data_IF_584437298870
#
_entry.id   IF_584437298870
#
_cell.length_a   1.000
_cell.length_b   1.000
_cell.length_c   1.000
_cell.angle_alpha   90.00
_cell.angle_beta   90.00
_cell.angle_gamma   90.00
#
_symmetry.space_group_name_H-M   'P 1'
#
loop_
_entity.id
_entity.type
_entity.pdbx_description
1 polymer ?
#
# COMPACT_ATOMS: atom_id res chain seq x y z
N UNK A 1 -36.20 44.46 -63.23
CA UNK A 1 -35.57 43.28 -64.22
C UNK A 1 -34.08 42.90 -63.43
N UNK A 2 -34.28 42.19 -62.68
CA UNK A 2 -34.29 41.15 -61.73
C UNK A 2 -34.14 40.75 -60.29
N UNK A 3 -35.02 39.90 -59.77
CA UNK A 3 -34.36 39.80 -58.24
C UNK A 3 -33.82 38.44 -58.45
N UNK A 4 -33.09 38.22 -57.66
CA UNK A 4 -32.11 37.05 -57.05
C UNK A 4 -31.37 37.05 -55.99
N UNK A 5 -31.18 36.42 -55.32
CA UNK A 5 -31.59 35.31 -54.60
C UNK A 5 -31.43 35.21 -53.37
N UNK A 6 -31.99 35.08 -51.81
CA UNK A 6 -31.60 35.08 -50.63
C UNK A 6 -30.93 33.47 -50.66
N UNK A 7 -29.58 33.67 -50.29
CA UNK A 7 -29.39 32.53 -49.43
C UNK A 7 -28.58 32.10 -48.69
N UNK A 8 -29.17 31.00 -48.17
CA UNK A 8 -29.48 30.99 -46.50
C UNK A 8 -27.56 30.85 -45.89
N UNK A 9 -27.85 31.60 -44.31
CA UNK A 9 -27.30 30.94 -43.50
C UNK A 9 -26.53 29.86 -43.35
N UNK A 10 -25.08 29.72 -43.66
CA UNK A 10 -24.19 28.86 -43.00
C UNK A 10 -24.12 28.48 -41.69
N UNK A 11 -25.34 28.26 -41.11
CA UNK A 11 -25.24 27.29 -39.66
C UNK A 11 -23.50 26.58 -39.33
N UNK A 12 -23.25 27.33 -38.66
CA UNK A 12 -22.04 27.02 -37.71
C UNK A 12 -22.60 25.30 -37.16
N UNK A 13 -22.26 23.93 -38.00
CA UNK A 13 -22.17 22.66 -36.78
C UNK A 13 -21.29 22.67 -36.35
N UNK A 14 -21.72 24.03 -35.08
CA UNK A 14 -21.42 23.27 -33.66
C UNK A 14 -20.93 21.75 -33.10
N UNK A 15 -20.87 20.70 -33.61
CA UNK A 15 -20.42 19.14 -33.35
C UNK A 15 -20.22 19.88 -31.80
N UNK A 16 -21.19 19.86 -31.21
CA UNK A 16 -21.33 19.60 -29.75
C UNK A 16 -21.01 17.99 -29.31
N UNK A 17 -19.46 17.82 -29.58
CA UNK A 17 -19.12 16.37 -28.64
C UNK A 17 -19.34 16.85 -27.43
N UNK A 18 -20.77 16.71 -26.89
CA UNK A 18 -20.63 16.14 -25.07
C UNK A 18 -19.15 15.21 -25.29
N UNK A 19 -18.97 16.18 -24.16
CA UNK A 19 -17.44 14.65 -24.03
C UNK A 19 -18.23 13.47 -23.01
N UNK A 20 -18.54 12.48 -24.07
CA UNK A 20 -18.81 11.57 -22.93
C UNK A 20 -17.53 11.26 -21.98
N UNK A 21 -17.12 12.44 -20.79
CA UNK A 21 -17.03 11.05 -19.74
C UNK A 21 -17.95 10.29 -19.24
N UNK A 22 -17.80 9.26 -20.06
CA UNK A 22 -18.26 8.02 -19.32
C UNK A 22 -17.35 7.71 -17.74
N UNK A 23 -18.27 8.17 -17.05
CA UNK A 23 -17.67 8.19 -15.20
C UNK A 23 -17.48 6.42 -15.55
N UNK A 24 -15.90 6.46 -15.85
CA UNK A 24 -15.54 4.57 -15.97
C UNK A 24 -15.15 4.53 -14.51
N UNK A 25 -16.57 3.90 -13.76
CA UNK A 25 -16.16 3.39 -12.57
C UNK A 25 -15.27 2.41 -11.87
N UNK A 26 -14.61 1.95 -11.33
CA UNK A 26 -14.54 0.46 -11.06
C UNK A 26 -15.44 -0.19 -11.28
N UNK A 27 -14.84 -1.43 -12.37
CA UNK A 27 -15.91 -2.65 -13.02
C UNK A 27 -15.42 -3.76 -11.79
N UNK A 28 -16.66 -4.67 -11.46
CA UNK A 28 -16.73 -5.86 -11.12
C UNK A 28 -15.27 -6.69 -11.73
N UNK A 29 -15.23 -7.49 -10.91
CA UNK A 29 -14.51 -8.86 -11.71
C UNK A 29 -15.34 -9.73 -12.21
N UNK A 30 -16.90 -10.28 -11.93
CA UNK A 30 -17.43 -10.83 -12.26
C UNK A 30 -18.32 -10.47 -13.04
N UNK A 31 -18.53 -8.91 -13.88
CA UNK A 31 -18.80 -8.20 -15.41
C UNK A 31 -17.68 -8.85 -16.41
N UNK A 32 -16.93 -9.03 -16.22
CA UNK A 32 -15.66 -9.49 -16.89
C UNK A 32 -15.20 -8.55 -18.19
N UNK A 33 -15.91 -6.92 -17.98
CA UNK A 33 -15.76 -5.87 -18.90
C UNK A 33 -14.59 -5.51 -19.06
N UNK A 34 -13.29 -5.58 -18.52
CA UNK A 34 -12.18 -5.72 -17.72
C UNK A 34 -11.29 -6.31 -18.51
N UNK A 35 -11.18 -7.04 -19.96
CA UNK A 35 -9.84 -8.05 -19.85
C UNK A 35 -8.17 -6.96 -19.54
N UNK A 36 -7.50 -8.25 -18.84
CA UNK A 36 -6.38 -7.43 -18.85
C UNK A 36 -5.76 -7.06 -20.53
N UNK A 37 -4.95 -6.21 -20.74
CA UNK A 37 -4.24 -5.93 -21.74
C UNK A 37 -3.42 -6.68 -22.18
N UNK A 38 -3.43 -7.87 -22.61
CA UNK A 38 -2.45 -8.88 -22.26
C UNK A 38 -0.89 -8.53 -21.12
N UNK A 39 -1.23 -9.80 -20.11
CA UNK A 39 -0.24 -9.95 -19.29
C UNK A 39 1.49 -9.31 -19.80
N UNK A 40 1.99 -8.71 -18.89
CA UNK A 40 3.21 -8.83 -19.96
C UNK A 40 4.16 -10.05 -20.04
N UNK A 41 4.64 -9.98 -21.10
CA UNK A 41 6.06 -11.22 -21.33
C UNK A 41 7.02 -11.42 -20.69
N UNK A 42 7.01 -10.87 -19.52
CA UNK A 42 8.29 -10.48 -18.82
C UNK A 42 8.02 -10.99 -17.39
N UNK A 43 8.44 -11.09 -16.21
CA UNK A 43 8.62 -11.24 -15.02
C UNK A 43 8.87 -9.75 -14.47
N UNK A 44 8.63 -8.91 -14.18
CA UNK A 44 8.98 -7.57 -14.01
C UNK A 44 9.33 -7.60 -12.25
N UNK A 45 8.56 -8.55 -11.38
CA UNK A 45 9.25 -8.63 -10.11
C UNK A 45 10.31 -9.30 -9.35
N UNK A 46 10.75 -10.13 -10.53
CA UNK A 46 11.75 -10.94 -9.93
C UNK A 46 13.23 -10.89 -10.78
N UNK A 47 12.99 -10.00 -11.95
CA UNK A 47 14.50 -10.10 -13.00
C UNK A 47 14.20 -8.52 -13.05
N UNK A 48 13.52 -7.99 -12.29
CA UNK A 48 13.32 -6.08 -12.45
C UNK A 48 13.42 -5.61 -13.99
N UNK A 49 13.19 -4.08 -13.99
CA UNK A 49 12.89 -3.38 -15.01
C UNK A 49 14.29 -3.60 -15.59
N UNK A 50 14.60 -4.47 -17.47
CA UNK A 50 15.19 -4.42 -18.39
C UNK A 50 15.84 -2.99 -18.87
N UNK A 51 16.97 -2.97 -19.09
CA UNK A 51 17.24 -1.76 -19.53
C UNK A 51 16.92 -0.90 -21.08
N UNK A 52 16.94 -2.41 -21.82
CA UNK A 52 16.43 -2.49 -23.30
C UNK A 52 14.62 -2.24 -23.37
N UNK A 53 14.05 -2.18 -22.25
CA UNK A 53 12.83 -1.42 -22.43
C UNK A 53 12.54 -0.08 -21.99
N UNK A 54 13.66 0.22 -21.84
CA UNK A 54 13.64 2.16 -21.37
C UNK A 54 12.24 2.76 -22.14
N UNK A 55 12.05 2.49 -23.69
CA UNK A 55 11.44 3.06 -24.15
C UNK A 55 9.96 2.56 -24.22
N UNK A 56 10.04 1.49 -23.13
CA UNK A 56 8.14 1.21 -23.19
C UNK A 56 7.35 1.91 -22.16
N UNK A 57 6.06 2.43 -22.97
CA UNK A 57 5.24 3.18 -21.88
C UNK A 57 4.28 2.46 -21.19
N UNK A 58 4.10 3.00 -19.88
CA UNK A 58 3.23 2.06 -19.12
C UNK A 58 1.50 2.20 -19.87
N UNK A 59 1.53 3.39 -20.38
CA UNK A 59 -0.10 3.90 -19.80
C UNK A 59 -1.14 2.31 -20.80
N UNK A 60 -0.44 1.51 -21.92
CA UNK A 60 -0.93 0.80 -22.77
C UNK A 60 -1.90 -0.38 -22.15
N UNK A 61 -1.59 -0.82 -20.42
CA UNK A 61 -1.66 -1.49 -20.23
C UNK A 61 -3.00 -1.68 -19.40
N UNK A 62 -2.90 0.22 -18.80
CA UNK A 62 -3.62 0.70 -17.76
C UNK A 62 -5.20 0.65 -18.61
N UNK A 63 -6.39 -0.20 -17.31
CA UNK A 63 -7.87 -0.25 -17.60
C UNK A 63 -8.51 0.74 -16.48
N UNK A 64 -9.61 0.85 -16.54
CA UNK A 64 -10.21 1.23 -15.13
C UNK A 64 -9.73 0.40 -14.04
N UNK A 65 -10.02 -0.61 -13.87
CA UNK A 65 -9.63 -1.47 -12.71
C UNK A 65 -7.99 -0.92 -12.22
N UNK A 66 -7.10 -0.29 -13.11
CA UNK A 66 -5.83 -0.48 -12.18
C UNK A 66 -5.24 1.08 -11.91
N UNK A 67 -6.11 0.48 -10.57
CA UNK A 67 -6.27 1.80 -9.24
C UNK A 67 -5.42 1.04 -8.26
N UNK A 68 -4.56 2.04 -7.14
CA UNK A 68 -4.25 2.00 -6.13
C UNK A 68 -5.24 2.24 -4.91
N UNK A 69 -5.70 1.31 -4.28
CA UNK A 69 -6.45 1.31 -2.88
C UNK A 69 -5.43 1.05 -1.47
N UNK A 70 -5.56 2.04 -0.96
CA UNK A 70 -5.16 1.68 0.45
C UNK A 70 -6.48 1.18 1.79
N UNK A 71 -6.59 0.46 1.97
CA UNK A 71 -7.56 0.44 3.56
C UNK A 71 -6.66 0.52 4.58
N UNK A 72 -7.08 0.86 5.57
CA UNK A 72 -6.65 1.63 6.78
C UNK A 72 -7.74 1.53 7.69
N UNK A 73 -6.98 1.41 8.68
CA UNK A 73 -8.10 1.04 10.34
C UNK A 73 -7.32 0.30 11.44
N UNK A 74 -7.83 0.47 12.30
CA UNK A 74 -6.53 0.32 13.98
C UNK A 74 -6.30 -1.29 13.69
N UNK A 75 -5.80 -2.03 14.62
CA UNK A 75 -5.40 -2.61 15.23
C UNK A 75 -6.97 -3.83 15.67
N UNK A 76 -6.91 -4.73 15.14
CA UNK A 76 -8.29 -5.88 14.85
C UNK A 76 -9.81 -5.55 14.62
N UNK A 77 -9.81 -4.35 13.60
CA UNK A 77 -10.50 -3.51 12.85
C UNK A 77 -11.76 -4.51 11.87
N UNK A 78 -10.88 -5.53 11.54
CA UNK A 78 -10.88 -6.42 10.37
C UNK A 78 -10.74 -5.97 9.13
N UNK A 79 -9.56 -5.49 8.85
CA UNK A 79 -9.15 -4.38 7.82
C UNK A 79 -8.55 -5.35 6.78
N UNK A 80 -8.09 -6.23 6.92
CA UNK A 80 -7.34 -7.22 5.95
C UNK A 80 -8.67 -8.09 5.43
N UNK A 81 -9.32 -8.62 5.89
CA UNK A 81 -10.86 -9.01 5.35
C UNK A 81 -11.49 -8.22 4.48
N UNK A 82 -11.56 -6.85 4.31
CA UNK A 82 -12.01 -5.94 3.66
C UNK A 82 -11.14 -5.68 2.45
N UNK A 83 -9.94 -5.79 2.88
CA UNK A 83 -9.02 -5.35 1.74
C UNK A 83 -8.98 -6.88 0.32
N UNK A 84 -9.19 -8.07 1.29
CA UNK A 84 -9.18 -9.28 0.64
C UNK A 84 -10.40 -9.47 -0.16
N UNK A 85 -11.23 -9.22 0.27
CA UNK A 85 -12.68 -9.13 -0.46
C UNK A 85 -12.59 -7.76 -1.55
N UNK A 86 -12.44 -6.50 -1.53
CA UNK A 86 -12.50 -5.66 -2.52
C UNK A 86 -11.44 -6.06 -3.49
N UNK A 87 -9.74 -6.93 -3.31
CA UNK A 87 -9.00 -7.67 -4.15
C UNK A 87 -9.66 -8.43 -5.19
N UNK A 88 -10.70 -9.48 -4.19
CA UNK A 88 -11.11 -10.78 -4.72
C UNK A 88 -12.36 -10.06 -5.86
N UNK A 89 -13.58 -9.04 -5.49
CA UNK A 89 -14.57 -8.19 -6.29
C UNK A 89 -14.27 -7.06 -7.67
N UNK A 90 -12.79 -7.06 -7.06
CA UNK A 90 -12.34 -6.02 -8.26
C UNK A 90 -11.34 -6.51 -8.82
N UNK A 91 -10.85 -7.92 -9.28
CA UNK A 91 -9.45 -8.79 -9.76
C UNK A 91 -8.22 -7.97 -9.56
N UNK A 92 -8.17 -7.27 -8.27
CA UNK A 92 -6.71 -6.73 -7.80
C UNK A 92 -5.94 -7.59 -7.40
N UNK A 93 -4.85 -6.66 -7.20
CA UNK A 93 -3.65 -7.64 -6.38
C UNK A 93 -3.68 -7.20 -4.72
N UNK A 94 -4.09 -8.14 -3.65
CA UNK A 94 -3.80 -8.30 -2.43
C UNK A 94 -2.39 -7.95 -1.74
N UNK A 95 -2.22 -6.64 -1.06
CA UNK A 95 -0.80 -6.89 -0.38
C UNK A 95 -1.52 -6.55 1.35
N UNK A 96 -1.33 -7.65 1.28
CA UNK A 96 -1.16 -7.92 3.19
C UNK A 96 -0.10 -7.08 3.84
N UNK A 97 -0.98 -6.47 5.11
CA UNK A 97 0.34 -5.80 5.93
C UNK A 97 1.58 -6.49 6.53
N UNK A 98 2.90 -6.23 6.74
CA UNK A 98 4.23 -7.21 7.01
C UNK A 98 3.96 -7.54 8.19
N UNK A 99 4.32 -9.00 8.54
CA UNK A 99 4.01 -9.95 10.28
C UNK A 99 5.81 -9.77 10.55
N UNK A 100 5.96 -10.06 11.61
CA UNK A 100 7.16 -10.44 11.81
C UNK A 100 7.63 -11.60 11.35
N UNK A 101 7.32 -12.60 11.09
CA UNK A 101 7.66 -13.50 10.20
C UNK A 101 7.76 -12.84 8.79
N UNK A 102 7.09 -12.03 8.22
CA UNK A 102 7.56 -11.45 6.92
C UNK A 102 8.87 -10.69 6.91
N UNK A 103 9.04 -9.86 7.97
CA UNK A 103 10.33 -9.09 8.08
C UNK A 103 11.40 -9.94 8.74
N UNK A 104 11.35 -11.07 9.64
CA UNK A 104 12.65 -11.70 10.01
C UNK A 104 12.87 -12.82 9.40
N UNK A 105 12.16 -13.13 8.29
CA UNK A 105 12.31 -14.52 7.62
C UNK A 105 12.45 -14.07 6.00
N UNK A 106 13.85 -14.65 5.88
CA UNK A 106 14.74 -14.66 4.85
C UNK A 106 13.93 -15.67 3.40
N UNK A 107 13.03 -15.43 2.88
CA UNK A 107 12.36 -16.41 2.19
C UNK A 107 13.07 -16.74 0.74
N UNK A 108 14.26 -16.16 0.62
CA UNK A 108 15.02 -16.59 -0.44
C UNK A 108 16.04 -17.35 -0.24
N UNK A 109 16.16 -17.77 0.68
CA UNK A 109 16.89 -19.18 1.14
C UNK A 109 16.42 -20.28 1.10
N UNK A 110 17.40 -21.40 0.30
CA UNK A 110 16.89 -22.70 0.85
C UNK A 110 17.86 -23.43 1.98
N UNK A 111 17.72 -23.96 3.14
CA UNK A 111 16.09 -24.00 4.19
C UNK A 111 15.68 -22.40 4.67
N UNK A 112 14.70 -22.01 4.45
CA UNK A 112 14.52 -20.68 4.84
C UNK A 112 15.03 -20.43 6.30
N UNK A 113 15.75 -19.27 6.57
CA UNK A 113 16.43 -18.78 7.60
C UNK A 113 15.31 -17.90 8.31
N UNK A 114 15.51 -17.87 9.49
CA UNK A 114 14.70 -16.96 10.26
C UNK A 114 15.87 -16.02 11.29
N UNK A 115 16.43 -15.19 10.87
CA UNK A 115 17.10 -14.41 11.41
C UNK A 115 17.34 -14.33 12.84
N UNK A 116 15.86 -14.05 13.79
CA UNK A 116 16.31 -14.05 15.08
C UNK A 116 16.95 -15.28 15.73
N UNK A 117 17.11 -16.29 15.11
CA UNK A 117 17.89 -17.72 15.44
C UNK A 117 19.54 -16.84 16.08
N UNK A 118 19.65 -16.19 15.98
CA UNK A 118 21.26 -15.54 16.25
C UNK A 118 21.36 -14.80 17.37
N UNK A 119 19.79 -14.42 17.62
CA UNK A 119 19.60 -13.53 18.93
C UNK A 119 20.36 -14.22 20.34
N UNK A 120 20.70 -15.47 20.65
CA UNK A 120 21.24 -15.88 21.68
C UNK A 120 22.86 -15.39 21.22
N UNK A 121 23.03 -15.18 20.24
CA UNK A 121 25.27 -15.09 19.93
C UNK A 121 25.12 -13.61 19.75
N UNK A 122 23.81 -12.50 19.28
CA UNK A 122 24.42 -11.17 19.25
C UNK A 122 24.46 -10.37 20.50
N UNK A 123 24.75 -9.19 20.96
CA UNK A 123 24.74 -8.23 21.89
C UNK A 123 23.56 -8.21 22.07
N UNK A 124 22.98 -7.86 23.48
CA UNK A 124 21.32 -6.94 23.66
C UNK A 124 21.18 -6.12 22.72
N UNK A 125 21.57 -4.97 22.57
CA UNK A 125 21.31 -4.02 21.77
C UNK A 125 21.29 -4.20 20.10
N UNK A 126 22.18 -5.37 19.62
CA UNK A 126 21.90 -6.09 18.52
C UNK A 126 21.28 -6.77 18.50
N UNK A 127 20.61 -7.27 19.43
CA UNK A 127 19.16 -8.52 19.34
C UNK A 127 18.04 -7.99 18.30
N UNK A 128 17.71 -8.66 17.40
CA UNK A 128 16.33 -8.57 17.13
C UNK A 128 14.94 -8.07 18.11
N UNK A 129 14.16 -7.08 17.51
CA UNK A 129 12.82 -6.88 18.40
C UNK A 129 11.85 -7.41 17.73
N UNK A 130 10.68 -8.20 18.43
CA UNK A 130 9.83 -8.19 17.58
C UNK A 130 8.78 -7.62 18.72
N UNK A 131 7.33 -7.60 18.08
CA UNK A 131 5.95 -7.29 18.71
C UNK A 131 5.62 -8.21 19.77
N UNK A 132 5.92 -9.49 19.83
CA UNK A 132 5.51 -9.65 21.05
C UNK A 132 6.91 -9.27 22.20
N UNK A 133 7.97 -9.60 21.98
CA UNK A 133 8.47 -8.98 22.83
C UNK A 133 8.54 -7.63 23.53
N UNK A 134 8.08 -6.67 22.34
CA UNK A 134 7.47 -5.50 22.77
C UNK A 134 6.47 -4.60 23.99
N UNK A 135 5.34 -6.33 24.07
CA UNK A 135 4.38 -6.40 25.05
C UNK A 135 5.43 -7.21 26.37
N UNK A 136 5.70 -8.20 26.60
CA UNK A 136 6.22 -8.78 27.69
C UNK A 136 7.51 -7.90 28.41
N UNK A 137 8.81 -7.28 27.20
CA UNK A 137 10.28 -6.46 28.47
C UNK A 137 9.20 -5.41 28.76
N UNK A 138 10.29 -5.21 29.85
CA UNK A 138 9.96 -4.12 30.90
C UNK A 138 11.47 -3.12 30.27
N UNK A 139 10.98 -1.64 30.33
CA UNK A 139 11.48 -0.77 30.17
C UNK A 139 12.46 -0.59 29.04
N UNK A 140 11.38 -0.68 27.91
CA UNK A 140 11.42 -1.08 26.44
C UNK A 140 12.21 0.22 25.88
N UNK A 141 11.90 1.32 26.62
CA UNK A 141 12.29 3.12 26.36
C UNK A 141 13.93 3.51 26.55
N UNK A 142 14.41 2.37 27.22
CA UNK A 142 16.12 2.87 27.64
C UNK A 142 16.91 2.08 26.55
N UNK A 143 16.11 1.10 26.23
CA UNK A 143 17.09 0.34 25.11
C UNK A 143 16.73 0.42 23.77
N UNK A 144 15.94 1.67 23.62
CA UNK A 144 15.86 2.14 22.17
C UNK A 144 15.13 1.42 20.79
N UNK A 145 14.10 0.10 21.94
CA UNK A 145 13.97 -0.57 20.91
C UNK A 145 12.77 -0.17 20.24
N UNK A 146 11.95 0.47 20.61
CA UNK A 146 10.30 0.52 20.36
C UNK A 146 10.64 1.41 19.19
N UNK A 147 11.60 2.09 18.66
CA UNK A 147 11.87 3.04 17.51
C UNK A 147 12.14 2.15 16.60
N UNK A 148 13.50 0.90 17.22
CA UNK A 148 13.64 0.02 15.85
C UNK A 148 12.37 -0.51 15.61
N UNK A 149 11.90 -1.03 16.08
CA UNK A 149 10.58 -2.07 16.08
C UNK A 149 9.93 -1.42 14.62
N UNK A 150 9.40 0.31 15.20
CA UNK A 150 8.70 0.74 14.29
C UNK A 150 9.13 1.05 12.79
N UNK A 151 10.55 1.40 12.85
CA UNK A 151 11.13 1.59 11.95
C UNK A 151 11.16 0.38 11.22
N UNK A 152 11.61 -0.86 11.22
CA UNK A 152 11.21 -2.28 10.52
C UNK A 152 10.30 -1.95 10.12
N UNK A 153 9.28 -1.66 10.48
CA UNK A 153 7.86 -2.21 10.21
C UNK A 153 7.55 -1.29 9.33
N UNK A 154 8.17 0.17 9.42
CA UNK A 154 8.31 1.27 8.36
C UNK A 154 8.76 0.82 6.65
N UNK A 155 9.49 -0.05 6.85
CA UNK A 155 10.44 -0.17 5.87
C UNK A 155 10.03 -1.13 4.91
N UNK A 156 9.12 -2.24 5.74
CA UNK A 156 8.31 -3.33 5.11
C UNK A 156 7.54 -2.87 4.63
N UNK A 157 6.67 -1.60 5.30
CA UNK A 157 5.51 -1.01 4.37
C UNK A 157 6.09 -0.57 2.92
N UNK A 158 6.64 0.33 3.58
CA UNK A 158 7.14 1.25 2.12
C UNK A 158 7.82 0.30 0.53
N UNK A 159 8.48 -1.26 1.36
CA UNK A 159 8.98 -1.97 0.09
C UNK A 159 7.56 -2.42 -0.33
N UNK A 160 6.57 -2.90 0.83
CA UNK A 160 5.23 -3.66 0.31
C UNK A 160 4.77 -2.39 -0.80
N UNK A 161 4.59 -1.46 -0.52
CA UNK A 161 3.70 -0.34 -1.25
C UNK A 161 4.59 -0.46 -2.41
N UNK A 162 5.79 -0.05 -2.24
CA UNK A 162 6.58 0.01 -4.13
C UNK A 162 6.22 -0.99 -4.78
N UNK A 163 6.15 -2.21 -4.12
CA UNK A 163 6.29 -3.71 -4.76
C UNK A 163 4.90 -3.42 -5.58
N UNK A 164 3.81 -3.08 -4.54
CA UNK A 164 2.66 -2.90 -5.14
C UNK A 164 1.98 -2.23 -5.96
N UNK A 165 3.47 -0.99 -6.05
CA UNK A 165 3.46 -0.07 -7.58
C UNK A 165 4.14 -0.44 -8.48
N UNK A 166 4.79 -1.25 -8.48
CA UNK A 166 5.63 -1.74 -9.35
C UNK A 166 4.34 -3.09 -10.17
N UNK A 167 3.75 -3.65 -9.23
CA UNK A 167 2.98 -4.44 -10.36
C UNK A 167 1.38 -3.59 -11.02
N UNK A 168 1.27 -2.30 -10.08
CA UNK A 168 0.00 -1.45 -11.20
C UNK A 168 1.13 -0.96 -12.61
N UNK A 169 2.37 -0.91 -12.59
CA UNK A 169 2.84 0.21 -13.29
C UNK A 169 3.11 -1.05 -14.49
N UNK A 170 3.69 -2.22 -14.46
CA UNK A 170 4.29 -3.32 -14.92
C UNK A 170 3.04 -4.15 -15.43
N UNK A 171 2.02 -4.62 -15.20
CA UNK A 171 0.92 -5.36 -15.53
C UNK A 171 -0.21 -4.92 -15.46
N UNK A 172 -0.38 -3.38 -15.34
CA UNK A 172 -1.64 -2.35 -15.18
C UNK A 172 -2.75 -3.65 -14.53
N UNK A 173 -2.55 -4.25 -13.65
CA UNK A 173 -3.46 -4.99 -12.25
C UNK A 173 -3.42 -4.00 -11.08
N UNK A 174 -4.95 -3.90 -11.04
CA UNK A 174 -4.88 -2.87 -9.47
C UNK A 174 -4.18 -3.72 -8.62
N UNK A 175 -3.89 -2.90 -7.64
CA UNK A 175 -3.31 -3.15 -6.10
C UNK A 175 -4.27 -2.46 -5.23
N UNK A 176 -4.52 -3.56 -3.93
CA UNK A 176 -4.96 -3.06 -2.17
C UNK A 176 -3.98 -3.51 -1.57
N UNK A 177 -3.99 -3.24 -0.54
CA UNK A 177 -2.90 -2.79 0.69
C UNK A 177 -3.79 -2.67 1.51
N UNK A 178 -3.12 -3.41 2.62
CA UNK A 178 -3.38 -3.39 4.27
C UNK A 178 -2.65 -2.24 4.61
N UNK A 179 -3.13 -1.10 5.10
CA UNK A 179 -1.78 -0.24 5.88
C UNK A 179 -1.11 0.26 4.58
N UNK A 180 -0.77 1.24 4.65
CA UNK A 180 0.12 2.44 3.77
C UNK A 180 1.26 3.34 4.89
N UNK A 181 2.30 3.34 4.47
CA UNK A 181 3.74 4.03 5.08
C UNK A 181 3.07 4.82 5.20
N UNK A 182 2.38 5.70 4.62
CA UNK A 182 2.03 6.90 5.09
C UNK A 182 1.33 7.25 6.72
N UNK A 183 0.46 6.18 7.06
CA UNK A 183 -0.17 6.12 7.83
C UNK A 183 0.86 5.90 9.48
N UNK A 184 2.01 5.53 9.20
CA UNK A 184 2.72 4.88 10.02
C UNK A 184 3.55 5.76 11.15
N UNK A 185 3.04 6.87 10.85
CA UNK A 185 3.11 7.98 11.52
C UNK A 185 2.17 7.97 12.97
N UNK A 186 1.29 7.39 13.08
CA UNK A 186 0.19 7.54 13.78
C UNK A 186 0.84 6.40 14.59
N UNK A 187 1.44 5.34 14.39
CA UNK A 187 1.98 4.28 15.77
C UNK A 187 3.06 5.33 16.24
N UNK A 188 3.73 5.92 15.71
CA UNK A 188 5.23 6.83 16.04
C UNK A 188 4.72 7.86 17.19
N UNK A 189 3.33 8.86 16.71
CA UNK A 189 2.74 9.54 17.65
C UNK A 189 2.02 8.93 18.68
N UNK A 190 1.36 7.64 18.63
CA UNK A 190 1.36 6.54 19.49
C UNK A 190 2.01 6.47 20.62
N UNK A 191 3.00 5.67 20.11
CA UNK A 191 4.46 5.41 21.02
C UNK A 191 4.59 7.04 22.24
N UNK A 192 4.94 7.70 21.15
CA UNK A 192 5.23 9.10 21.88
C UNK A 192 4.23 9.28 23.67
N UNK A 193 3.29 9.41 22.82
CA UNK A 193 2.40 9.65 24.15
C UNK A 193 2.57 8.70 24.79
N UNK A 194 1.97 7.33 24.71
CA UNK A 194 2.56 6.55 25.53
C UNK A 194 3.41 6.29 26.49
N UNK A 195 4.87 7.41 26.07
CA UNK A 195 6.30 7.18 26.42
C UNK A 195 7.18 6.20 26.24
N UNK A 196 6.65 5.49 25.26
CA UNK A 196 7.44 4.21 24.63
C UNK A 196 9.03 4.70 23.94
N UNK A 197 8.77 6.27 23.33
CA UNK A 197 9.68 6.49 22.50
C UNK A 197 10.02 8.18 23.05
N UNK A 198 11.04 8.83 23.39
CA UNK A 198 11.84 9.72 23.77
C UNK A 198 10.96 10.79 21.92
N UNK A 199 11.33 12.19 22.60
CA UNK A 199 10.61 12.88 21.76
C UNK A 199 11.74 13.86 20.55
N UNK A 200 12.94 13.72 20.84
CA UNK A 200 14.11 13.08 20.03
C UNK A 200 13.69 12.13 19.25
N UNK A 201 13.32 10.79 19.61
CA UNK A 201 13.09 9.63 18.50
C UNK A 201 12.09 9.77 17.34
N UNK A 202 11.09 10.77 18.13
CA UNK A 202 9.85 11.13 17.15
C UNK A 202 10.08 11.75 16.30
N UNK A 203 10.85 12.97 16.43
CA UNK A 203 11.27 13.78 15.53
C UNK A 203 12.33 13.18 14.63
N UNK A 204 12.83 12.29 15.06
CA UNK A 204 13.80 11.62 13.98
C UNK A 204 12.89 10.71 12.91
N UNK A 205 11.99 9.59 13.50
CA UNK A 205 10.87 9.33 12.82
C UNK A 205 10.46 9.99 11.97
N UNK A 206 10.22 11.15 12.06
CA UNK A 206 8.79 12.41 11.59
C UNK A 206 9.69 12.71 10.33
N UNK A 207 10.99 12.96 10.64
CA UNK A 207 12.06 13.61 9.51
C UNK A 207 12.29 12.58 8.27
N UNK A 208 12.81 11.31 8.94
CA UNK A 208 13.19 10.12 8.20
C UNK A 208 11.42 9.83 7.14
N UNK A 209 10.39 9.91 7.78
CA UNK A 209 8.75 9.84 7.33
C UNK A 209 8.68 10.88 6.30
N UNK A 210 8.60 12.09 6.41
CA UNK A 210 8.68 12.98 5.25
C UNK A 210 10.17 12.95 3.69
N UNK A 211 10.74 12.92 4.49
CA UNK A 211 12.05 12.58 3.09
C UNK A 211 11.73 11.29 2.34
N UNK A 212 10.95 10.12 2.91
CA UNK A 212 10.72 9.25 2.08
C UNK A 212 9.31 8.98 1.35
N UNK A 213 8.63 9.70 2.11
CA UNK A 213 7.02 10.01 1.89
C UNK A 213 6.77 10.60 0.69
N UNK A 214 7.56 11.32 0.10
CA UNK A 214 7.72 12.32 -1.00
C UNK A 214 8.31 11.43 -2.55
N UNK A 215 8.49 10.60 -2.24
CA UNK A 215 9.27 9.98 -3.52
C UNK A 215 8.53 8.52 -3.91
N UNK A 216 6.76 8.52 -3.55
CA UNK A 216 6.06 7.72 -3.66
C UNK A 216 4.90 8.39 -4.29
N UNK A 217 3.69 8.32 -5.09
CA UNK A 217 2.53 8.98 -5.22
C UNK A 217 1.40 8.05 -4.14
N UNK A 218 0.91 8.76 -3.98
CA UNK A 218 -0.18 8.72 -3.26
C UNK A 218 -1.40 7.90 -3.47
N UNK A 219 -1.96 6.89 -2.89
CA UNK A 219 -3.10 6.06 -3.38
C UNK A 219 -4.26 7.34 -3.86
N UNK A 220 -4.89 5.99 -5.04
CA UNK A 220 -5.81 7.04 -5.35
C UNK A 220 -7.34 6.96 -4.83
N UNK A 221 -7.24 5.74 -3.47
CA UNK A 221 -8.52 5.20 -2.66
C UNK A 221 -8.10 4.79 -1.76
N UNK A 222 -8.47 6.07 -0.05
CA UNK A 222 -7.95 5.05 1.02
C UNK A 222 -9.34 4.91 1.36
N UNK A 223 -9.51 3.89 2.09
CA UNK A 223 -10.76 3.09 2.42
C UNK A 223 -10.40 2.76 3.91
N UNK A 224 -11.28 3.90 4.73
CA UNK A 224 -10.90 3.67 6.43
C UNK A 224 -11.70 2.67 7.02
N UNK A 225 -11.80 1.98 7.65
CA UNK A 225 -12.36 0.80 8.72
C UNK A 225 -12.80 1.44 9.77
N UNK A 226 -13.64 2.04 10.12
CA UNK A 226 -14.18 2.61 11.84
C UNK A 226 -14.03 1.26 12.27
N UNK A 227 -13.58 1.20 13.46
CA UNK A 227 -14.19 0.43 14.81
C UNK A 227 -14.22 1.44 16.17
N UNK A 228 -14.95 0.98 17.31
CA UNK A 228 -15.44 1.73 18.43
C UNK A 228 -14.10 0.75 19.24
N UNK A 229 -13.27 1.56 20.41
CA UNK A 229 -12.15 0.81 21.15
C UNK A 229 -13.23 -0.55 22.09
N UNK A 230 -14.36 -0.74 21.82
CA UNK A 230 -14.88 -1.50 23.03
C UNK A 230 -15.15 -2.97 21.99
N UNK A 231 -15.07 -2.51 20.93
CA UNK A 231 -14.67 -3.62 20.20
C UNK A 231 -13.46 -4.09 19.58
N UNK A 232 -12.57 -2.77 19.44
CA UNK A 232 -11.33 -3.54 19.48
C UNK A 232 -10.63 -3.90 20.30
N UNK A 233 -11.18 -3.72 21.76
CA UNK A 233 -11.00 -4.28 22.63
C UNK A 233 -11.02 -6.35 23.10
N UNK A 234 -12.32 -6.16 22.29
CA UNK A 234 -12.96 -7.41 22.31
C UNK A 234 -12.74 -8.63 21.58
N UNK A 235 -12.29 -7.40 20.24
CA UNK A 235 -11.60 -8.14 19.36
C UNK A 235 -9.97 -9.21 19.37
N UNK A 236 -9.24 -8.24 20.53
CA UNK A 236 -8.16 -8.63 21.16
C UNK A 236 -7.96 -9.38 21.64
N UNK A 237 -8.98 -9.52 22.93
CA UNK A 237 -9.40 -10.71 23.67
C UNK A 237 -9.36 -11.78 22.85
N UNK A 238 -9.99 -11.71 22.16
CA UNK A 238 -10.39 -12.90 21.69
C UNK A 238 -9.66 -13.68 20.67
N UNK A 239 -8.18 -12.86 20.36
CA UNK A 239 -7.41 -13.57 19.35
C UNK A 239 -6.14 -13.91 20.49
N UNK A 240 -6.20 -14.08 21.32
CA UNK A 240 -5.77 -13.99 22.59
C UNK A 240 -4.33 -13.90 22.91
N UNK A 241 -4.10 -12.71 22.14
CA UNK A 241 -2.78 -12.09 21.79
C UNK A 241 -1.93 -11.54 23.40
#
# INVERSE_FOLDING_TARGET
MALAHFARSNSLFCVKQTPKFSLRGLQLASRGDFEPKKPPAFDFLSTGYPQWYMFDNTKHRFTENTKFICVEGNICSGKGHVAQKIAKYFGMDHHADPTDADIFTLKNYKPTIDVRMHNTMLPKDAQYFTTEMFWTTENVKEQGKPLYLQYQYYINRYFNYLRALCTLFNTGKGAVIDRSHFSDLVFAEALLKCGYISQYGYDWFSYFHANTALNLWKPHLIVYVKASTDQIREEIKKRAI
#
